data_IF_821386794421
#
_entry.id   IF_821386794421
#
_cell.length_a   1.000
_cell.length_b   1.000
_cell.length_c   1.000
_cell.angle_alpha   90.00
_cell.angle_beta   90.00
_cell.angle_gamma   90.00
#
_symmetry.space_group_name_H-M   'P 1'
#
loop_
_entity.id
_entity.type
_entity.pdbx_description
1 polymer ?
#
# COMPACT_ATOMS: atom_id res chain seq x y z
N UNK A 1 2.41 -2.47 11.58
CA UNK A 1 1.45 -2.56 11.12
C UNK A 1 0.07 -1.57 11.66
N UNK A 2 -0.62 -2.39 12.90
CA UNK A 2 -1.88 -1.34 13.37
C UNK A 2 -0.97 0.13 13.55
N UNK A 3 -0.46 0.56 13.81
CA UNK A 3 -0.03 2.20 14.09
C UNK A 3 0.29 2.76 12.76
N UNK A 4 0.82 2.05 11.69
CA UNK A 4 1.31 2.55 10.33
C UNK A 4 -0.01 2.68 9.96
N UNK A 5 -1.15 2.02 9.95
CA UNK A 5 -2.22 1.85 9.50
C UNK A 5 -3.30 3.31 10.00
N UNK A 6 -3.63 3.03 11.38
CA UNK A 6 -4.24 4.16 11.80
C UNK A 6 -3.47 5.56 11.18
N UNK A 7 -2.17 5.90 11.91
CA UNK A 7 -1.51 7.02 11.60
C UNK A 7 -1.72 7.50 10.13
N UNK A 8 -1.06 6.53 8.78
CA UNK A 8 -1.76 7.46 7.57
C UNK A 8 -2.98 7.29 6.90
N UNK A 9 -3.54 6.72 8.18
CA UNK A 9 -5.10 7.23 7.33
C UNK A 9 -5.62 8.65 8.28
N UNK A 10 -5.14 8.74 9.14
CA UNK A 10 -5.49 10.13 10.17
C UNK A 10 -4.90 11.60 9.80
N UNK A 11 -3.27 11.72 10.11
CA UNK A 11 -2.24 12.51 10.00
C UNK A 11 -2.61 12.97 8.59
N UNK A 12 -3.26 13.05 7.40
CA UNK A 12 -3.28 13.77 6.30
C UNK A 12 -4.11 14.16 6.68
N UNK A 13 -5.21 14.41 7.87
CA UNK A 13 -6.27 15.28 7.70
C UNK A 13 -6.63 15.88 9.01
N UNK A 14 -5.32 16.22 10.16
CA UNK A 14 -5.29 16.57 11.29
C UNK A 14 -5.33 18.06 11.02
N UNK A 15 -6.25 17.92 11.96
CA UNK A 15 -6.72 19.73 12.15
C UNK A 15 -5.36 20.47 12.83
N UNK A 16 -5.12 20.30 13.57
CA UNK A 16 -3.75 20.88 14.66
C UNK A 16 -2.68 19.38 14.25
N UNK A 17 -1.65 20.14 13.46
CA UNK A 17 -0.74 19.85 12.91
C UNK A 17 0.28 19.09 13.85
N UNK A 18 0.57 17.85 13.38
CA UNK A 18 1.45 16.80 14.73
C UNK A 18 0.85 16.44 15.82
N UNK A 19 -0.57 16.74 15.59
CA UNK A 19 -1.76 15.99 17.12
C UNK A 19 -1.79 14.51 16.71
N UNK A 20 -1.44 13.89 15.23
CA UNK A 20 -1.77 12.06 15.02
C UNK A 20 -0.24 11.79 15.16
N UNK A 21 0.88 12.39 15.05
CA UNK A 21 2.50 12.47 15.41
C UNK A 21 2.64 12.01 17.09
N UNK A 22 1.96 12.91 17.98
CA UNK A 22 1.91 12.48 19.04
C UNK A 22 1.24 11.58 19.67
N UNK A 23 0.19 11.21 19.19
CA UNK A 23 -0.76 9.95 19.48
C UNK A 23 0.08 8.47 19.11
N UNK A 24 0.88 9.14 18.18
CA UNK A 24 1.55 7.78 17.80
C UNK A 24 2.54 7.61 18.37
N UNK A 25 3.47 9.04 18.48
CA UNK A 25 4.55 8.55 20.01
C UNK A 25 4.44 8.32 21.20
N UNK A 26 3.24 8.52 21.32
CA UNK A 26 2.64 7.98 22.87
C UNK A 26 2.12 6.62 22.84
N UNK A 27 1.63 6.02 21.74
CA UNK A 27 1.46 4.90 21.60
C UNK A 27 2.52 3.94 21.28
N UNK A 28 3.65 4.13 20.39
CA UNK A 28 4.79 3.70 20.57
C UNK A 28 5.72 3.29 21.40
N UNK A 29 5.83 4.58 22.13
CA UNK A 29 6.89 4.37 23.75
C UNK A 29 5.48 3.50 24.51
N UNK A 30 4.53 2.87 24.54
CA UNK A 30 3.63 2.29 25.57
C UNK A 30 4.07 0.52 24.75
N UNK A 31 4.10 0.62 23.16
CA UNK A 31 4.07 -0.73 22.73
C UNK A 31 5.49 -0.79 23.07
N UNK A 32 6.61 -0.42 22.99
CA UNK A 32 7.56 -0.81 23.29
C UNK A 32 8.34 -1.31 24.72
N UNK A 33 8.14 -0.34 25.81
CA UNK A 33 7.64 -1.01 27.21
C UNK A 33 6.91 -2.20 27.26
N UNK A 34 5.63 -2.23 26.81
CA UNK A 34 5.06 -4.14 26.95
C UNK A 34 6.06 -5.15 25.88
N UNK A 35 6.62 -4.72 24.89
CA UNK A 35 7.55 -6.01 24.19
C UNK A 35 8.50 -6.32 25.27
N UNK A 36 9.08 -5.61 26.21
CA UNK A 36 10.15 -5.34 27.05
C UNK A 36 9.26 -6.69 28.46
N UNK A 37 7.94 -5.96 28.99
CA UNK A 37 7.16 -6.76 29.61
C UNK A 37 6.98 -8.44 29.46
N UNK A 38 6.60 -8.25 27.95
CA UNK A 38 6.28 -9.41 27.59
C UNK A 38 4.30 -9.96 27.70
N UNK A 39 3.34 -8.76 28.39
CA UNK A 39 2.31 -8.84 29.28
C UNK A 39 1.18 -9.00 27.62
N UNK A 40 0.54 -10.04 27.74
CA UNK A 40 -0.30 -10.56 26.21
C UNK A 40 -1.68 -9.39 26.69
N UNK A 41 -1.69 -9.69 28.51
CA UNK A 41 -3.30 -8.74 28.61
C UNK A 41 -2.80 -7.23 28.05
N UNK A 42 -2.34 -6.78 28.21
CA UNK A 42 -2.19 -5.30 27.59
C UNK A 42 -1.92 -5.64 26.13
N UNK A 43 -1.42 -6.79 25.24
CA UNK A 43 -1.45 -6.41 24.23
C UNK A 43 -2.59 -5.99 23.42
N UNK A 44 -3.78 -6.59 24.00
CA UNK A 44 -4.90 -6.50 23.54
C UNK A 44 -5.78 -5.30 23.96
N UNK A 45 -5.36 -4.67 25.32
CA UNK A 45 -5.88 -3.71 25.75
C UNK A 45 -5.27 -2.50 24.68
N UNK A 46 -3.80 -2.54 24.34
CA UNK A 46 -2.75 -1.63 23.58
C UNK A 46 -3.82 -1.66 22.34
N UNK A 47 -3.84 -2.32 21.27
CA UNK A 47 -4.62 -2.46 20.50
C UNK A 47 -6.05 -1.94 20.23
N UNK A 48 -6.54 -2.23 21.17
CA UNK A 48 -8.37 -1.65 21.48
C UNK A 48 -7.84 -0.08 21.58
N UNK A 49 -7.18 0.14 22.96
CA UNK A 49 -6.98 1.95 22.57
C UNK A 49 -6.27 2.60 21.95
N UNK A 50 -5.00 2.23 20.78
CA UNK A 50 -4.66 2.84 20.10
C UNK A 50 -5.55 2.85 18.76
N UNK A 51 -6.68 1.93 18.33
CA UNK A 51 -8.05 1.79 17.31
C UNK A 51 -9.07 3.24 17.79
N UNK A 52 -9.50 2.94 18.87
CA UNK A 52 -10.67 3.89 19.61
C UNK A 52 -9.75 5.35 19.95
N UNK A 53 -8.63 5.54 20.49
CA UNK A 53 -7.92 7.24 20.12
C UNK A 53 -7.75 7.51 18.82
N UNK A 54 -7.45 7.07 18.18
CA UNK A 54 -7.20 7.35 16.50
C UNK A 54 -8.66 7.30 15.71
N UNK A 55 -9.10 6.41 16.12
CA UNK A 55 -10.63 6.85 15.75
C UNK A 55 -11.57 8.41 16.37
N UNK A 56 -11.04 8.78 17.69
CA UNK A 56 -11.43 9.87 18.07
C UNK A 56 -10.98 11.47 17.80
N UNK A 57 -9.62 11.02 17.26
CA UNK A 57 -8.44 12.33 16.99
C UNK A 57 -9.40 12.95 15.89
N UNK A 58 -9.80 14.17 16.05
CA UNK A 58 -10.21 14.86 15.31
C UNK A 58 -9.77 15.48 14.05
N UNK A 59 -10.38 15.56 12.84
CA UNK A 59 -9.50 15.39 11.78
C UNK A 59 -10.81 15.96 11.07
N UNK A 60 -10.13 16.76 10.01
CA UNK A 60 -10.81 17.33 7.94
C UNK A 60 -11.66 16.48 7.62
N UNK A 61 -12.94 16.90 6.96
CA UNK A 61 -13.39 16.05 6.24
C UNK A 61 -13.34 16.19 4.72
N UNK A 62 -12.30 17.17 4.41
CA UNK A 62 -11.75 17.37 2.96
C UNK A 62 -11.22 16.33 2.16
N UNK A 63 -11.77 16.29 1.16
CA UNK A 63 -11.09 14.97 0.43
C UNK A 63 -10.07 14.92 -0.28
N UNK A 64 -9.35 13.65 0.15
CA UNK A 64 -7.51 13.64 -0.26
C UNK A 64 -7.65 12.23 -1.64
N UNK A 65 -7.00 12.71 -2.62
CA UNK A 65 -6.46 11.53 -3.63
C UNK A 65 -5.98 10.29 -2.62
N UNK A 66 -7.01 8.86 -2.32
CA UNK A 66 -5.75 7.92 -1.95
C UNK A 66 -5.06 7.24 -3.11
N UNK A 67 -3.82 7.26 -2.55
CA UNK A 67 -2.37 6.09 -3.29
C UNK A 67 -1.75 5.07 -2.46
N UNK A 68 -1.96 4.16 -3.07
CA UNK A 68 -1.54 3.38 -2.25
C UNK A 68 -0.07 3.23 -2.75
N UNK A 69 1.15 2.55 -1.68
CA UNK A 69 2.55 2.44 -1.82
C UNK A 69 3.04 0.91 -1.83
N UNK A 70 2.91 0.25 -3.09
CA UNK A 70 3.42 -1.49 -2.91
C UNK A 70 4.98 -1.25 -3.31
N UNK A 71 5.55 -2.58 -3.81
CA UNK A 71 6.52 -2.72 -3.87
C UNK A 71 7.27 -3.75 -3.18
N UNK A 72 9.11 -3.57 -3.64
CA UNK A 72 9.75 -4.49 -2.48
C UNK A 72 9.40 -4.40 -0.67
N UNK A 73 10.38 -4.86 -0.85
CA UNK A 73 9.80 -5.01 0.82
C UNK A 73 10.70 -3.94 1.82
N UNK A 74 11.93 -3.87 1.47
CA UNK A 74 13.18 -3.09 1.99
C UNK A 74 12.61 -1.78 1.51
N UNK A 75 12.24 -1.02 0.61
CA UNK A 75 11.72 0.06 0.09
C UNK A 75 10.39 0.60 0.00
N UNK A 76 9.67 -0.37 0.51
CA UNK A 76 8.48 0.23 0.78
C UNK A 76 8.28 0.23 2.04
N UNK A 77 9.01 -0.33 3.11
CA UNK A 77 8.26 0.18 4.57
C UNK A 77 9.82 1.18 4.96
N UNK A 78 11.03 1.63 4.27
CA UNK A 78 12.03 1.97 5.03
C UNK A 78 12.43 3.20 4.28
N UNK A 79 11.99 4.51 5.05
CA UNK A 79 12.00 5.90 4.45
C UNK A 79 13.48 6.49 3.97
N UNK A 80 13.97 5.45 4.54
CA UNK A 80 15.81 6.29 4.09
C UNK A 80 15.96 5.37 2.82
N UNK A 81 15.45 4.55 2.23
CA UNK A 81 15.33 3.79 1.01
C UNK A 81 14.22 4.78 0.18
N UNK A 82 13.60 4.92 0.35
CA UNK A 82 12.55 5.59 -0.51
C UNK A 82 12.10 7.02 -0.67
N UNK A 83 13.11 7.84 -0.14
CA UNK A 83 13.10 9.25 0.18
C UNK A 83 11.60 9.98 1.09
N UNK A 84 11.55 9.04 1.84
CA UNK A 84 10.80 9.55 2.49
C UNK A 84 8.86 9.61 1.97
N UNK A 85 8.76 8.68 0.89
CA UNK A 85 7.79 8.59 -0.30
C UNK A 85 5.85 9.19 0.43
N UNK A 86 5.84 8.15 2.07
CA UNK A 86 4.85 8.59 2.72
C UNK A 86 4.72 9.92 2.91
N UNK A 87 5.86 10.71 3.13
CA UNK A 87 5.90 12.04 3.80
C UNK A 87 5.53 13.00 2.88
N UNK A 88 6.27 12.81 1.45
CA UNK A 88 6.04 13.20 0.51
C UNK A 88 5.21 13.42 0.15
N UNK A 89 3.85 12.23 -0.22
CA UNK A 89 2.71 12.50 -0.95
C UNK A 89 1.82 12.98 0.29
N UNK A 90 1.73 13.04 1.43
CA UNK A 90 0.94 13.48 2.26
C UNK A 90 1.27 15.04 2.40
N UNK A 91 1.86 15.98 2.14
CA UNK A 91 2.49 16.97 1.97
C UNK A 91 1.90 17.41 0.76
N UNK A 92 2.11 16.92 -0.21
CA UNK A 92 1.45 16.92 -1.72
C UNK A 92 -0.30 16.87 -1.80
N UNK A 93 -0.63 16.83 -0.18
CA UNK A 93 -2.21 16.60 -0.09
C UNK A 93 -2.78 14.84 -0.76
N UNK A 94 -1.92 13.80 -0.38
CA UNK A 94 -2.78 12.52 -0.75
C UNK A 94 -2.66 11.81 0.83
N UNK A 95 -3.74 10.56 0.74
CA UNK A 95 -3.59 9.93 1.86
C UNK A 95 -3.20 8.77 1.26
N UNK A 96 -2.36 8.13 2.03
CA UNK A 96 -1.00 7.26 1.75
C UNK A 96 -1.75 6.07 2.66
N UNK A 97 -2.02 4.82 1.44
CA UNK A 97 -2.15 3.22 1.85
C UNK A 97 -0.75 2.79 1.83
N UNK A 98 -0.85 2.11 2.75
CA UNK A 98 0.93 1.34 2.99
C UNK A 98 0.02 -0.49 3.27
N UNK A 99 0.47 -1.28 2.56
CA UNK A 99 -0.48 -2.60 2.40
C UNK A 99 0.50 -3.07 4.12
N UNK A 100 0.35 -4.27 4.80
CA UNK A 100 0.84 -4.76 6.12
C UNK A 100 1.72 -5.39 6.08
N UNK A 101 3.02 -5.12 6.90
CA UNK A 101 4.25 -5.81 6.58
C UNK A 101 3.99 -7.79 7.13
N UNK A 102 3.21 -7.94 7.58
CA UNK A 102 2.86 -9.35 8.28
C UNK A 102 2.51 -10.01 6.84
N UNK A 103 1.62 -9.24 5.61
CA UNK A 103 1.23 -10.14 4.54
C UNK A 103 2.44 -10.26 3.61
N UNK A 104 3.75 -9.87 3.73
CA UNK A 104 4.54 -10.67 3.21
C UNK A 104 4.96 -12.01 3.66
N UNK A 105 4.93 -12.31 5.15
CA UNK A 105 4.86 -13.44 5.46
C UNK A 105 3.98 -14.58 5.56
N UNK A 106 2.59 -13.74 5.43
CA UNK A 106 1.66 -14.41 4.85
C UNK A 106 1.82 -15.31 3.61
N UNK A 107 2.20 -14.37 2.99
CA UNK A 107 2.47 -14.75 1.02
C UNK A 107 3.57 -16.08 1.16
N UNK A 108 4.89 -15.77 2.25
CA UNK A 108 5.98 -16.42 1.96
C UNK A 108 5.44 -18.19 2.29
N UNK A 109 4.32 -17.80 3.56
CA UNK A 109 4.01 -18.81 4.38
C UNK A 109 2.73 -19.57 2.73
N UNK A 110 1.93 -18.69 2.43
CA UNK A 110 1.36 -19.52 1.67
C UNK A 110 1.72 -20.21 0.09
N UNK A 111 2.58 -19.63 -0.20
CA UNK A 111 3.98 -20.20 -1.47
C UNK A 111 4.07 -22.02 -1.22
N UNK A 112 4.43 -21.92 0.00
CA UNK A 112 4.53 -22.90 0.54
C UNK A 112 3.09 -24.12 0.32
N UNK A 113 2.40 -23.77 0.70
CA UNK A 113 0.90 -24.23 0.53
C UNK A 113 0.64 -24.52 -1.25
N UNK A 114 1.41 -23.52 -2.41
CA UNK A 114 0.58 -23.38 -3.49
C UNK A 114 2.07 -24.97 -4.04
N UNK A 115 3.70 -24.48 -3.70
CA UNK A 115 4.49 -25.48 -4.29
C UNK A 115 3.89 -27.11 -3.72
N UNK A 116 3.51 -27.28 -2.70
CA UNK A 116 3.18 -28.63 -2.49
C UNK A 116 2.05 -29.08 -3.20
N UNK A 117 1.49 -28.51 -3.63
CA UNK A 117 0.09 -28.96 -4.42
C UNK A 117 0.22 -28.61 -5.74
N UNK A 118 0.96 -27.76 -6.45
CA UNK A 118 1.00 -27.17 -7.86
C UNK A 118 2.53 -27.90 -8.38
N UNK A 119 3.65 -28.14 -7.60
CA UNK A 119 4.91 -28.14 -7.74
C UNK A 119 5.45 -29.91 -6.91
N UNK A 120 6.95 -30.00 -7.19
CA UNK A 120 7.63 -31.17 -6.12
C UNK A 120 7.96 -30.74 -5.34
N UNK A 121 6.51 -30.10 -4.13
CA UNK A 121 6.65 -29.78 -3.11
C UNK A 121 6.50 -31.18 -1.87
N UNK A 122 6.79 -31.20 -0.69
CA UNK A 122 6.48 -32.00 0.15
C UNK A 122 5.08 -31.81 0.65
N UNK A 123 4.42 -32.59 1.37
CA UNK A 123 3.08 -32.85 2.19
C UNK A 123 3.52 -31.97 3.39
N UNK A 124 4.62 -32.33 3.91
CA UNK A 124 5.21 -31.30 4.85
C UNK A 124 5.17 -30.29 4.92
N UNK A 125 5.85 -29.39 3.54
CA UNK A 125 5.40 -28.06 3.09
C UNK A 125 4.10 -27.74 3.08
N UNK A 126 3.11 -28.28 2.61
CA UNK A 126 1.68 -28.13 2.69
C UNK A 126 1.20 -27.87 4.24
N UNK A 127 1.95 -28.50 5.20
CA UNK A 127 1.03 -28.63 7.14
C UNK A 127 2.02 -27.36 7.11
N UNK A 128 3.25 -26.99 6.82
CA UNK A 128 3.98 -25.99 8.39
C UNK A 128 3.47 -24.75 7.27
N UNK A 129 3.39 -24.70 6.21
CA UNK A 129 2.71 -23.59 4.92
C UNK A 129 1.05 -23.18 6.07
N UNK A 130 0.59 -24.06 6.20
CA UNK A 130 -0.85 -23.90 6.50
C UNK A 130 -1.04 -23.55 7.73
N UNK A 131 0.06 -24.42 9.09
CA UNK A 131 0.07 -23.81 10.12
C UNK A 131 0.63 -22.38 10.42
N UNK A 132 1.40 -22.18 9.53
CA UNK A 132 2.09 -20.76 10.17
C UNK A 132 1.21 -19.81 9.05
N UNK A 133 0.35 -19.78 8.28
CA UNK A 133 -0.57 -19.09 7.81
C UNK A 133 -1.40 -18.67 9.21
N UNK A 134 -2.25 -19.79 9.36
CA UNK A 134 -3.24 -20.10 10.80
C UNK A 134 -2.57 -19.55 11.65
N UNK A 135 -1.43 -19.11 12.30
CA UNK A 135 -0.68 -18.64 13.20
C UNK A 135 -0.37 -17.07 12.85
N UNK A 136 -0.27 -16.72 12.13
CA UNK A 136 -0.15 -15.35 11.79
C UNK A 136 -1.20 -14.66 11.68
N UNK A 137 -2.71 -15.16 11.36
CA UNK A 137 -3.96 -14.60 11.26
C UNK A 137 -4.39 -14.59 12.46
N UNK A 138 -4.31 -15.65 12.96
CA UNK A 138 -4.73 -15.72 14.24
C UNK A 138 -4.40 -15.09 15.27
N UNK A 139 -2.91 -14.07 15.31
CA UNK A 139 -2.68 -13.27 16.15
C UNK A 139 -2.53 -11.59 15.26
N UNK A 140 -3.24 -11.90 14.24
CA UNK A 140 -4.20 -10.43 14.02
C UNK A 140 -5.04 -10.11 14.33
N UNK A 141 -6.06 -11.14 14.56
CA UNK A 141 -7.67 -11.33 14.15
C UNK A 141 -8.03 -10.25 15.47
N UNK A 142 -7.55 -10.06 16.41
CA UNK A 142 -7.97 -9.29 17.17
C UNK A 142 -7.67 -7.47 17.07
N UNK A 143 -6.65 -7.45 16.27
CA UNK A 143 -6.49 -6.04 15.47
C UNK A 143 -7.65 -5.81 14.16
N UNK A 144 -7.94 -7.00 13.37
CA UNK A 144 -9.36 -7.26 12.40
C UNK A 144 -10.29 -6.26 13.17
N UNK A 145 -10.71 -7.44 14.32
CA UNK A 145 -12.11 -7.14 15.14
C UNK A 145 -12.17 -5.77 15.15
N UNK A 146 -11.41 -5.11 15.85
CA UNK A 146 -11.26 -3.87 16.53
C UNK A 146 -11.65 -2.46 15.14
N UNK A 147 -10.76 -3.34 14.10
CA UNK A 147 -10.46 -2.23 12.93
C UNK A 147 -12.13 -2.10 12.23
N UNK A 148 -12.34 -3.20 12.16
CA UNK A 148 -13.55 -4.08 11.65
C UNK A 148 -14.57 -3.04 12.40
N UNK A 149 -14.68 -2.83 13.57
CA UNK A 149 -15.43 -1.93 14.64
C UNK A 149 -15.64 -1.00 14.68
N UNK A 150 -14.39 0.12 13.81
CA UNK A 150 -14.11 1.05 13.82
C UNK A 150 -14.96 2.18 12.92
N UNK A 151 -15.47 3.08 13.39
CA UNK A 151 -16.04 4.07 11.88
C UNK A 151 -14.80 4.67 10.97
N UNK A 152 -14.03 4.69 11.14
CA UNK A 152 -12.50 5.14 10.11
C UNK A 152 -12.03 4.44 9.84
N UNK A 153 -11.15 3.12 9.94
CA UNK A 153 -10.38 1.81 9.36
C UNK A 153 -10.91 0.84 9.08
N UNK A 154 -10.26 0.22 8.18
CA UNK A 154 -10.23 -0.74 7.38
C UNK A 154 -9.68 -2.28 8.11
N UNK A 155 -10.07 -3.64 8.18
CA UNK A 155 -9.26 -4.43 8.54
C UNK A 155 -8.20 -5.03 7.17
N UNK A 156 -6.95 -5.61 7.22
CA UNK A 156 -6.28 -5.95 5.67
C UNK A 156 -7.28 -7.35 5.61
N UNK A 157 -7.60 -7.08 3.94
CA UNK A 157 -7.51 -8.86 2.93
C UNK A 157 -6.43 -10.11 3.80
N UNK A 158 -7.58 -11.03 4.01
CA UNK A 158 -6.61 -12.49 4.00
C UNK A 158 -5.61 -12.60 2.64
N UNK A 159 -4.71 -13.63 3.00
CA UNK A 159 -3.81 -14.13 2.16
C UNK A 159 -4.69 -15.02 0.76
N UNK A 160 -5.35 -15.35 1.44
CA UNK A 160 -6.46 -16.66 0.59
C UNK A 160 -6.70 -15.65 -0.75
N UNK A 161 -7.51 -14.45 -0.35
CA UNK A 161 -8.08 -13.59 -0.99
C UNK A 161 -6.98 -12.51 -1.84
N UNK A 162 -6.29 -12.13 -1.36
CA UNK A 162 -5.23 -11.50 -2.44
C UNK A 162 -4.74 -12.93 -3.20
N UNK A 163 -4.66 -14.12 -3.31
CA UNK A 163 -4.34 -14.97 -4.05
C UNK A 163 -5.09 -15.23 -5.28
N UNK A 164 -6.65 -14.92 -4.67
CA UNK A 164 -7.19 -15.68 -5.60
C UNK A 164 -7.81 -14.06 -6.54
N UNK A 165 -7.04 -12.79 -6.17
CA UNK A 165 -6.99 -12.05 -7.08
C UNK A 165 -6.19 -11.90 -7.85
N UNK A 166 -4.74 -12.41 -7.63
CA UNK A 166 -3.87 -12.70 -8.83
C UNK A 166 -3.97 -13.39 -9.49
N UNK A 167 -4.47 -14.84 -9.08
CA UNK A 167 -4.84 -16.23 -10.22
C UNK A 167 -5.71 -15.40 -10.91
N UNK A 168 -6.66 -14.51 -11.35
CA UNK A 168 -7.27 -14.33 -12.36
C UNK A 168 -6.57 -13.69 -13.56
N UNK A 169 -5.20 -13.34 -13.08
CA UNK A 169 -4.16 -12.24 -14.21
C UNK A 169 -3.23 -13.02 -14.54
N UNK A 170 -2.72 -13.56 -13.35
CA UNK A 170 -1.24 -15.01 -13.27
C UNK A 170 -0.96 -15.88 -12.96
N UNK A 171 -0.26 -16.86 -13.16
CA UNK A 171 -0.18 -17.36 -12.66
C UNK A 171 0.67 -17.48 -11.07
N UNK A 172 0.67 -17.98 -9.78
CA UNK A 172 0.37 -18.03 -8.78
C UNK A 172 1.90 -19.02 -8.17
N UNK A 173 2.59 -19.07 -9.05
CA UNK A 173 3.65 -20.39 -9.30
C UNK A 173 5.14 -19.06 -9.93
N UNK A 174 4.66 -17.58 -9.47
CA UNK A 174 6.08 -16.63 -9.65
C UNK A 174 5.67 -16.33 -8.27
N UNK A 175 6.97 -17.03 -7.76
CA UNK A 175 7.61 -16.37 -6.41
C UNK A 175 8.86 -15.99 -6.22
N UNK A 176 9.60 -15.59 -7.25
CA UNK A 176 10.68 -14.83 -7.54
C UNK A 176 10.38 -13.15 -6.03
N UNK A 177 11.32 -12.75 -5.69
CA UNK A 177 11.12 -11.40 -4.53
C UNK A 177 9.56 -11.78 -4.20
N UNK A 178 8.38 -10.47 -4.20
CA UNK A 178 7.48 -10.37 -3.85
C UNK A 178 6.31 -11.31 -4.47
N UNK A 179 6.52 -11.99 -6.18
CA UNK A 179 5.99 -12.44 -6.61
C UNK A 179 4.61 -12.36 -7.32
N UNK A 180 4.05 -12.91 -7.70
CA UNK A 180 2.37 -12.69 -7.58
C UNK A 180 1.34 -11.68 -6.35
N UNK A 181 2.33 -11.82 -5.45
CA UNK A 181 1.79 -11.51 -4.18
C UNK A 181 1.55 -9.42 -4.34
N UNK A 182 2.97 -9.19 -4.72
CA UNK A 182 3.02 -7.69 -5.51
C UNK A 182 1.68 -6.67 -6.06
N UNK A 183 1.31 -8.55 -7.31
CA UNK A 183 -0.01 -7.99 -8.37
C UNK A 183 -1.13 -7.99 -7.52
N UNK A 184 -1.21 -8.85 -6.60
CA UNK A 184 -2.05 -8.57 -5.54
C UNK A 184 -2.51 -7.68 -4.67
N UNK A 185 -1.50 -6.95 -4.22
CA UNK A 185 -1.10 -5.75 -3.56
C UNK A 185 -2.42 -4.42 -4.18
N UNK A 186 -1.69 -4.74 -5.80
CA UNK A 186 -2.48 -3.94 -6.51
C UNK A 186 -3.59 -4.07 -7.20
N UNK A 187 -4.00 -4.89 -7.23
CA UNK A 187 -5.72 -5.37 -7.19
C UNK A 187 -6.08 -5.26 -6.00
N UNK A 188 -5.86 -5.95 -4.60
CA UNK A 188 -7.02 -5.31 -3.84
C UNK A 188 -6.82 -4.34 -3.00
N UNK A 189 -5.87 -3.20 -3.15
CA UNK A 189 -5.99 -1.61 -3.14
C UNK A 189 -7.21 -0.94 -4.32
N UNK A 190 -6.37 -1.15 -5.76
CA UNK A 190 -7.95 -0.56 -6.36
C UNK A 190 -8.89 -1.34 -6.01
N UNK A 191 -9.60 -2.21 -5.84
CA UNK A 191 -11.04 -2.81 -5.57
C UNK A 191 -11.00 -2.34 -4.18
N UNK A 192 -10.22 -1.44 -3.07
CA UNK A 192 -10.81 -1.06 -2.01
C UNK A 192 -10.92 0.26 -2.28
N UNK A 193 -11.06 1.13 -3.66
CA UNK A 193 -11.05 2.54 -3.75
C UNK A 193 -9.78 2.90 -3.71
N UNK A 194 -8.91 2.99 -3.60
CA UNK A 194 -7.43 2.96 -3.96
C UNK A 194 -6.46 2.84 -4.92
N UNK A 195 -7.27 3.66 -6.19
CA UNK A 195 -6.70 3.43 -7.94
C UNK A 195 -5.41 4.07 -8.09
N UNK A 196 -4.75 4.80 -7.36
CA UNK A 196 -3.78 5.22 -7.56
C UNK A 196 -2.68 4.76 -6.79
N UNK A 197 -1.85 3.99 -7.71
CA UNK A 197 -0.70 3.38 -7.05
C UNK A 197 0.73 3.29 -7.20
N UNK A 198 1.90 3.63 -6.66
CA UNK A 198 3.42 3.76 -6.69
C UNK A 198 3.71 2.68 -6.19
N UNK A 199 4.10 2.01 -7.37
CA UNK A 199 5.43 0.27 -7.18
C UNK A 199 6.79 0.89 -7.09
N UNK A 200 7.12 1.10 -6.06
CA UNK A 200 8.45 1.12 -5.10
C UNK A 200 9.55 -0.26 -6.14
N UNK A 201 10.36 0.31 -6.02
CA UNK A 201 11.55 -0.98 -6.01
C UNK A 201 12.74 -0.13 -6.59
N UNK A 202 13.94 -1.07 -5.90
CA UNK A 202 15.42 -0.96 -6.33
C UNK A 202 15.93 -0.83 -7.67
N UNK A 203 16.38 -0.39 -8.31
CA UNK A 203 16.66 -0.69 -9.67
C UNK A 203 17.83 -2.03 -10.28
N UNK A 204 16.90 -2.31 -10.98
CA UNK A 204 17.77 -3.74 -11.80
C UNK A 204 16.90 -4.63 -10.72
N UNK A 205 15.86 -4.62 -10.33
CA UNK A 205 14.49 -5.44 -9.89
C UNK A 205 13.99 -6.45 -10.47
N UNK A 206 14.54 -7.50 -11.48
CA UNK A 206 14.00 -8.31 -12.14
C UNK A 206 13.00 -8.69 -12.02
N UNK A 207 12.36 -9.07 -10.31
CA UNK A 207 10.99 -10.02 -10.43
C UNK A 207 10.07 -9.00 -10.14
N UNK A 208 10.21 -7.66 -10.10
CA UNK A 208 9.43 -6.56 -10.05
C UNK A 208 9.50 -6.10 -11.35
N UNK A 209 10.17 -6.58 -12.54
CA UNK A 209 9.85 -6.16 -13.95
C UNK A 209 8.98 -7.30 -14.42
N UNK A 210 8.46 -8.17 -13.83
CA UNK A 210 7.82 -9.27 -14.78
C UNK A 210 6.40 -9.14 -13.60
N UNK A 211 6.44 -9.23 -12.70
CA UNK A 211 5.40 -9.23 -11.59
C UNK A 211 4.64 -8.17 -11.42
N UNK A 212 5.41 -6.63 -11.36
CA UNK A 212 5.00 -5.64 -10.95
C UNK A 212 4.86 -4.67 -11.87
N UNK A 213 6.08 -4.11 -12.80
CA UNK A 213 5.90 -3.33 -13.87
C UNK A 213 5.59 -3.64 -15.03
N UNK A 214 5.82 -5.18 -15.44
CA UNK A 214 5.05 -5.97 -16.40
C UNK A 214 3.58 -6.27 -16.61
N UNK A 215 2.88 -6.28 -15.11
CA UNK A 215 1.57 -6.28 -15.01
C UNK A 215 0.57 -5.45 -15.32
N UNK A 216 1.23 -3.90 -15.09
CA UNK A 216 0.39 -2.60 -15.08
C UNK A 216 -0.70 -2.68 -16.47
N UNK A 217 -0.02 -3.35 -17.48
CA UNK A 217 -0.75 -3.23 -18.64
C UNK A 217 -2.21 -4.10 -18.63
N UNK A 218 -1.95 -5.34 -17.78
CA UNK A 218 -3.08 -6.25 -18.02
C UNK A 218 -3.65 -5.55 -16.63
N UNK A 219 -3.09 -4.80 -15.33
CA UNK A 219 -4.02 -4.14 -14.65
C UNK A 219 -4.89 -3.19 -14.88
N UNK A 220 -4.21 -2.49 -16.03
CA UNK A 220 -4.99 -1.09 -16.79
C UNK A 220 -6.06 -1.72 -17.53
N UNK A 221 -5.80 -3.18 -18.34
CA UNK A 221 -7.16 -3.31 -19.04
C UNK A 221 -8.26 -4.06 -18.33
N UNK A 222 -7.75 -4.45 -17.31
CA UNK A 222 -9.10 -4.95 -16.22
C UNK A 222 -9.69 -3.93 -15.23
N UNK A 223 -8.98 -3.01 -15.09
CA UNK A 223 -9.35 -1.95 -14.09
C UNK A 223 -8.94 -0.53 -14.56
N UNK A 224 -9.81 0.32 -15.53
CA UNK A 224 -9.44 1.22 -16.27
C UNK A 224 -9.05 2.62 -15.60
N UNK A 225 -10.07 2.81 -14.16
CA UNK A 225 -9.29 3.58 -13.58
C UNK A 225 -8.17 3.71 -12.53
N UNK A 226 -7.46 2.43 -12.56
CA UNK A 226 -5.88 2.53 -12.49
C UNK A 226 -5.11 2.89 -12.76
N UNK A 227 -4.33 4.07 -11.95
CA UNK A 227 -3.51 4.90 -12.05
C UNK A 227 -1.85 4.49 -11.43
N UNK A 228 -1.56 3.65 -12.18
CA UNK A 228 -0.44 3.09 -11.69
C UNK A 228 1.15 3.62 -12.26
N UNK A 229 1.90 3.89 -10.96
CA UNK A 229 3.40 4.49 -11.77
C UNK A 229 4.10 3.54 -11.18
N UNK A 230 5.41 2.76 -11.60
CA UNK A 230 6.71 2.85 -11.15
C UNK A 230 7.74 3.95 -10.94
N UNK A 231 8.55 3.18 -9.69
CA UNK A 231 9.82 4.13 -8.92
C UNK A 231 10.63 3.30 -8.67
N UNK A 232 11.68 3.58 -9.52
CA UNK A 232 13.01 2.62 -9.67
C UNK A 232 13.99 3.53 -8.30
N UNK A 233 14.33 3.29 -7.28
CA UNK A 233 15.64 4.25 -6.43
C UNK A 233 16.55 3.19 -6.58
N UNK A 234 17.55 4.33 -6.98
CA UNK A 234 18.74 3.94 -7.20
C UNK A 234 19.37 5.16 -6.72
N UNK A 235 20.67 4.80 -6.01
CA UNK A 235 21.76 6.08 -5.88
C UNK A 235 22.38 7.09 -7.30
N UNK A 236 22.10 6.08 -8.17
CA UNK A 236 22.47 6.71 -9.56
C UNK A 236 21.64 7.69 -9.71
N UNK A 237 20.51 7.46 -9.53
CA UNK A 237 19.44 8.34 -10.44
C UNK A 237 19.02 9.43 -9.68
N UNK A 238 18.57 10.74 -10.42
CA UNK A 238 18.18 11.77 -10.01
C UNK A 238 17.11 12.02 -9.07
N UNK A 239 16.88 11.83 -8.08
CA UNK A 239 15.69 12.31 -7.04
C UNK A 239 14.85 12.87 -7.67
N UNK A 240 15.38 13.93 -8.41
CA UNK A 240 14.57 14.91 -9.03
C UNK A 240 13.45 14.00 -10.41
N UNK A 241 13.91 13.17 -10.85
CA UNK A 241 13.66 12.38 -11.92
C UNK A 241 12.31 11.50 -10.63
N UNK A 242 12.33 10.65 -9.67
CA UNK A 242 11.18 9.91 -8.65
C UNK A 242 10.48 11.35 -8.19
N UNK A 243 10.56 12.39 -7.83
CA UNK A 243 9.71 13.14 -7.29
C UNK A 243 8.50 13.91 -8.86
N UNK A 244 9.27 14.05 -10.01
CA UNK A 244 8.33 14.28 -10.86
C UNK A 244 7.67 13.50 -11.75
N UNK A 245 7.92 11.91 -11.27
CA UNK A 245 6.88 11.28 -11.33
C UNK A 245 5.75 10.82 -10.73
N UNK A 246 6.04 11.19 -9.43
CA UNK A 246 4.80 11.21 -8.41
C UNK A 246 4.29 12.42 -8.64
N UNK A 247 4.76 13.54 -8.75
CA UNK A 247 3.72 14.60 -8.57
C UNK A 247 2.90 14.93 -10.28
N UNK A 248 3.73 13.94 -11.24
CA UNK A 248 2.46 13.34 -11.99
C UNK A 248 1.03 12.77 -12.40
N UNK A 249 1.53 11.80 -11.33
CA UNK A 249 0.51 10.72 -10.83
C UNK A 249 -0.46 11.19 -10.43
N UNK A 250 0.19 12.26 -9.15
CA UNK A 250 -0.62 13.21 -8.35
C UNK A 250 -1.74 14.07 -9.14
N UNK A 251 -1.22 14.25 -10.42
CA UNK A 251 -1.72 15.32 -10.84
C UNK A 251 -3.18 15.22 -11.70
N UNK A 252 -2.92 13.33 -12.00
CA UNK A 252 -3.83 12.91 -12.63
C UNK A 252 -4.73 12.32 -11.60
N UNK A 253 -4.25 12.01 -10.61
CA UNK A 253 -5.10 11.84 -8.91
C UNK A 253 -6.27 12.65 -8.67
N UNK A 254 -5.73 14.08 -8.50
CA UNK A 254 -6.46 15.29 -8.13
C UNK A 254 -7.73 15.34 -9.39
N UNK A 255 -6.99 15.18 -10.51
CA UNK A 255 -8.26 15.65 -11.96
C UNK A 255 -9.30 14.47 -11.59
N UNK A 256 -8.93 12.88 -11.57
CA UNK A 256 -9.99 12.08 -11.38
C UNK A 256 -10.74 12.36 -10.42
N UNK A 257 -10.38 12.63 -9.35
CA UNK A 257 -11.04 12.76 -8.07
C UNK A 257 -12.33 13.86 -8.22
N UNK A 258 -11.24 15.35 -8.72
CA UNK A 258 -12.59 16.73 -9.02
C UNK A 258 -13.24 16.03 -10.01
N UNK A 259 -12.96 15.19 -11.35
CA UNK A 259 -14.08 14.70 -12.34
C UNK A 259 -15.38 13.52 -11.48
N UNK A 260 -15.24 12.62 -10.73
CA UNK A 260 -15.81 12.40 -9.98
C UNK A 260 -16.98 12.93 -8.86
N UNK A 261 -16.54 14.23 -8.78
CA UNK A 261 -17.78 14.92 -8.14
C UNK A 261 -18.52 15.94 -8.77
N UNK A 262 -18.73 15.06 -9.94
CA UNK A 262 -19.89 16.43 -11.11
C UNK A 262 -19.43 17.77 -10.96
N UNK A 263 -19.46 18.46 -12.62
CA UNK A 263 -19.97 19.47 -12.61
C UNK A 263 -18.61 20.44 -13.39
N UNK A 264 -17.78 20.09 -13.86
CA UNK A 264 -16.61 20.84 -14.77
C UNK A 264 -16.16 20.65 -16.19
N UNK A 265 -16.40 21.54 -17.26
CA UNK A 265 -16.36 21.13 -18.55
C UNK A 265 -15.04 20.72 -18.18
N UNK A 266 -14.51 19.75 -19.42
CA UNK A 266 -12.72 19.46 -19.37
C UNK A 266 -11.95 20.68 -19.99
N UNK A 267 -10.96 21.52 -19.27
CA UNK A 267 -10.06 22.00 -19.57
C UNK A 267 -9.63 21.61 -20.82
N UNK A 268 -9.82 22.71 -21.75
CA UNK A 268 -9.32 22.65 -23.18
C UNK A 268 -7.80 23.06 -22.95
N UNK A 269 -7.06 22.11 -23.40
CA UNK A 269 -5.52 22.45 -23.52
C UNK A 269 -5.42 23.58 -24.45
N UNK A 270 -4.87 24.33 -24.20
CA UNK A 270 -4.15 25.64 -25.21
C UNK A 270 -3.44 24.29 -26.82
N UNK A 271 -5.10 24.87 -27.63
CA UNK A 271 -4.09 24.39 -29.03
C UNK A 271 -2.39 25.03 -28.96
N UNK A 272 -1.73 24.57 -29.22
CA UNK A 272 -0.58 25.08 -29.94
C UNK A 272 -1.15 25.28 -30.98
N UNK A 273 -1.35 26.42 -31.86
CA UNK A 273 -1.52 26.64 -33.46
C UNK A 273 0.43 26.52 -33.45
N UNK A 274 0.79 25.42 -34.55
CA UNK A 274 1.59 24.99 -35.55
C UNK A 274 1.87 25.92 -36.26
N UNK A 275 2.68 26.83 -36.02
CA UNK A 275 3.70 28.39 -37.21
C UNK A 275 4.27 26.82 -38.29
N UNK A 276 4.05 26.78 -38.94
CA UNK A 276 5.39 26.14 -40.01
C UNK A 276 6.26 27.02 -40.30
N UNK A 277 7.35 26.71 -40.09
CA UNK A 277 8.95 27.45 -40.38
C UNK A 277 8.80 27.31 -41.91
N UNK A 278 7.93 28.40 -42.60
CA UNK A 278 9.03 28.96 -43.95
C UNK A 278 9.80 29.66 -44.00
N UNK A 279 11.26 29.05 -44.98
CA UNK A 279 12.01 30.21 -45.53
C UNK A 279 12.77 31.30 -44.59
N UNK A 280 14.25 30.81 -44.37
CA UNK A 280 15.24 31.32 -45.25
C UNK A 280 16.42 30.67 -44.48
#
# INVERSE_FOLDING_TARGET
DLLMRVLHRVRPYEKIPGSADLLYKKWAERCKEQLIIGDKKGFKANIRGIVEEFDQLEISNVPKPRVGVVGEILVKYHPAANNNIVRFLEEEGAEVLLPDLLDFFLYSAYDKIFISKALSGKISDFVAGKLFVDYLQSSRKFMNLCLEQSQRFSAPSSIYHKASLASQIMSLGHHCGEGWFLTAEMIDLIKHGVPNIVCVQPFGCLPNHVTGKGMIKKIKANYPNANITAIDYDPGASEVNQLNRLKLMLSVAFKNMLSTDESYPPLSLPTMSYVPSSQQ
#
